data_IF_946029762601
#
_entry.id   IF_946029762601
#
_cell.length_a   1.000
_cell.length_b   1.000
_cell.length_c   1.000
_cell.angle_alpha   90.00
_cell.angle_beta   90.00
_cell.angle_gamma   90.00
#
_symmetry.space_group_name_H-M   'P 1'
#
loop_
_entity.id
_entity.type
_entity.pdbx_description
1 polymer ?
#
# COMPACT_ATOMS: atom_id res chain seq x y z
N UNK A 1 -11.52 4.41 -8.40
CA UNK A 1 -11.09 3.43 -6.71
C UNK A 1 -9.58 3.40 -6.21
N UNK A 2 -9.12 3.19 -5.20
CA UNK A 2 -7.86 3.43 -4.48
C UNK A 2 -7.22 2.67 -3.89
N UNK A 3 -8.61 2.10 -2.94
CA UNK A 3 -8.20 0.99 -1.80
C UNK A 3 -8.19 -0.14 -2.32
N UNK A 4 -6.65 -0.91 -2.02
CA UNK A 4 -7.04 -2.39 -2.40
C UNK A 4 -8.22 -3.78 -2.35
N UNK A 5 -8.93 -3.98 -2.97
CA UNK A 5 -9.59 -5.02 -2.71
C UNK A 5 -9.60 -6.23 -1.68
N UNK A 6 -9.99 -6.47 -0.54
CA UNK A 6 -9.21 -6.99 0.28
C UNK A 6 -10.49 -7.68 1.20
N UNK A 7 -10.14 -9.58 0.71
CA UNK A 7 -11.47 -10.47 0.68
C UNK A 7 -11.14 -11.35 2.10
N UNK A 8 -11.82 -11.65 2.50
CA UNK A 8 -11.65 -12.49 4.15
C UNK A 8 -12.88 -13.25 3.41
N UNK A 9 -12.79 -14.31 3.46
CA UNK A 9 -13.94 -15.34 3.69
C UNK A 9 -14.74 -15.09 2.07
N UNK A 10 -16.11 -15.34 2.21
CA UNK A 10 -16.72 -14.60 0.78
C UNK A 10 -16.44 -13.45 0.83
N UNK A 11 -16.50 -12.05 1.72
CA UNK A 11 -16.70 -10.90 1.40
C UNK A 11 -15.60 -10.16 1.21
N UNK A 12 -15.69 -9.52 0.02
CA UNK A 12 -14.78 -8.12 -0.43
C UNK A 12 -14.48 -7.35 0.20
N UNK A 13 -14.21 -6.49 1.16
CA UNK A 13 -13.58 -5.12 1.52
C UNK A 13 -13.47 -4.21 0.89
N UNK A 14 -13.70 -2.58 0.21
CA UNK A 14 -13.27 -1.84 -0.52
C UNK A 14 -13.68 -0.57 0.10
N UNK A 15 -12.58 0.52 -0.04
CA UNK A 15 -13.22 1.48 -0.28
C UNK A 15 -12.77 2.63 -1.35
N UNK A 16 -13.79 3.43 -1.75
CA UNK A 16 -13.96 4.27 -2.94
C UNK A 16 -13.51 5.90 -2.39
N UNK A 17 -12.82 6.55 -3.97
CA UNK A 17 -12.66 8.01 -3.81
C UNK A 17 -14.18 8.78 -3.40
N UNK A 18 -15.36 8.22 -3.82
CA UNK A 18 -16.35 8.83 -3.73
C UNK A 18 -16.81 9.38 -2.73
N UNK A 19 -15.92 8.26 -1.37
CA UNK A 19 -16.30 8.63 0.04
C UNK A 19 -17.34 6.91 0.57
N UNK A 20 -17.76 6.42 -0.07
CA UNK A 20 -18.53 4.81 0.08
C UNK A 20 -17.32 3.63 0.41
N UNK A 21 -17.48 3.13 1.01
CA UNK A 21 -17.16 1.84 1.72
C UNK A 21 -17.77 1.09 1.76
N UNK A 22 -17.39 -0.41 0.99
CA UNK A 22 -18.31 -1.44 0.76
C UNK A 22 -17.70 -2.62 1.39
N UNK A 23 -18.83 -3.83 1.77
CA UNK A 23 -18.39 -4.70 1.54
C UNK A 23 -19.93 -6.01 1.09
N UNK A 24 -19.13 -6.42 -0.36
CA UNK A 24 -19.44 -7.51 -1.07
C UNK A 24 -19.21 -8.49 -1.54
N UNK A 25 -20.10 -9.15 -1.85
CA UNK A 25 -19.73 -11.07 -1.93
C UNK A 25 -18.56 -11.10 -3.01
N UNK A 26 -17.47 -11.73 -2.88
CA UNK A 26 -16.51 -11.63 -3.64
C UNK A 26 -17.01 -12.36 -5.51
N UNK A 27 -18.04 -13.28 -5.11
CA UNK A 27 -18.39 -14.47 -6.10
C UNK A 27 -19.83 -13.55 -6.46
N UNK A 28 -20.92 -13.41 -6.37
CA UNK A 28 -21.93 -12.69 -6.96
C UNK A 28 -21.93 -11.21 -7.21
N UNK A 29 -20.97 -10.39 -6.87
CA UNK A 29 -20.94 -8.94 -6.13
C UNK A 29 -22.11 -8.30 -5.76
N UNK A 30 -22.81 -9.29 -5.01
CA UNK A 30 -24.06 -8.56 -4.18
C UNK A 30 -23.91 -7.64 -2.79
N UNK A 31 -24.06 -6.77 -3.08
CA UNK A 31 -24.09 -5.70 -1.75
C UNK A 31 -24.58 -6.77 0.02
N UNK A 32 -23.34 -6.48 0.75
CA UNK A 32 -23.81 -7.23 1.43
C UNK A 32 -24.78 -5.79 2.56
N UNK A 33 -23.46 -4.65 2.46
CA UNK A 33 -23.45 -3.51 2.96
C UNK A 33 -22.52 -2.41 3.12
N UNK A 34 -22.96 -0.74 2.97
CA UNK A 34 -22.09 0.10 2.50
C UNK A 34 -22.22 1.30 3.66
N UNK A 35 -21.16 2.10 3.19
CA UNK A 35 -21.03 3.17 4.37
C UNK A 35 -20.43 4.69 3.79
N UNK A 36 -21.53 5.91 4.13
CA UNK A 36 -20.80 6.61 3.32
C UNK A 36 -20.20 8.18 4.18
N UNK A 37 -19.15 7.62 4.53
CA UNK A 37 -18.44 8.97 5.22
C UNK A 37 -18.14 10.23 4.96
N UNK A 38 -19.45 10.56 3.91
CA UNK A 38 -19.70 12.46 3.83
C UNK A 38 -20.54 12.39 4.69
N UNK A 39 -21.72 11.45 5.74
CA UNK A 39 -22.32 11.72 6.49
C UNK A 39 -22.17 12.58 7.58
N UNK A 40 -20.40 12.02 8.05
CA UNK A 40 -19.67 12.18 9.10
C UNK A 40 -18.77 13.85 9.00
N UNK A 41 -18.70 14.86 7.74
CA UNK A 41 -18.55 15.77 7.88
C UNK A 41 -17.99 15.79 6.38
N UNK A 42 -16.47 16.78 6.40
CA UNK A 42 -16.08 17.00 5.13
C UNK A 42 -15.02 16.04 4.81
N UNK A 43 -15.04 14.68 4.61
CA UNK A 43 -14.22 13.78 4.08
C UNK A 43 -14.62 13.52 2.69
N UNK A 44 -13.92 12.85 2.27
CA UNK A 44 -14.01 12.79 0.71
C UNK A 44 -13.70 11.21 0.58
N UNK A 45 -12.58 10.59 0.78
CA UNK A 45 -12.18 9.57 0.61
C UNK A 45 -11.58 8.39 1.23
N UNK A 46 -11.05 7.17 0.57
CA UNK A 46 -10.13 5.66 1.11
C UNK A 46 -8.93 5.83 0.25
N UNK A 47 -8.19 6.04 0.67
CA UNK A 47 -6.43 5.58 -0.25
C UNK A 47 -6.11 4.19 0.34
N UNK A 48 -5.73 4.22 1.59
CA UNK A 48 -5.72 2.95 2.59
C UNK A 48 -6.12 2.34 1.95
N UNK A 49 -5.34 0.37 1.83
CA UNK A 49 -6.07 -0.72 1.74
C UNK A 49 -7.29 -0.89 2.84
N UNK A 50 -7.82 -1.89 3.29
CA UNK A 50 -8.47 -1.75 4.57
C UNK A 50 -7.70 -3.24 5.01
N UNK A 51 -7.69 -2.07 6.37
CA UNK A 51 -6.91 -3.99 7.57
C UNK A 51 -8.08 -4.83 8.23
N UNK A 52 -8.37 -5.52 8.01
CA UNK A 52 -9.67 -6.72 8.04
C UNK A 52 -9.03 -7.92 9.06
N UNK A 53 -9.36 -7.65 10.32
CA UNK A 53 -9.66 -8.66 11.17
C UNK A 53 -10.56 -9.65 11.55
N UNK A 54 -10.92 -10.20 13.26
CA UNK A 54 -12.04 -11.06 12.71
C UNK A 54 -13.38 -10.67 13.14
N UNK A 55 -13.25 -9.11 13.50
CA UNK A 55 -14.45 -8.71 14.14
C UNK A 55 -14.34 -7.82 13.35
N UNK A 56 -13.53 -6.62 13.44
CA UNK A 56 -13.21 -5.33 12.65
C UNK A 56 -12.74 -5.24 11.12
N UNK A 57 -13.08 -3.98 10.83
CA UNK A 57 -12.24 -3.64 9.53
C UNK A 57 -12.26 -2.13 9.69
N UNK A 58 -10.66 -2.05 9.64
CA UNK A 58 -10.33 -0.68 10.12
C UNK A 58 -9.44 -0.16 8.41
N UNK A 59 -9.50 1.20 8.73
CA UNK A 59 -9.41 2.10 7.38
C UNK A 59 -9.29 3.57 7.64
N UNK A 60 -8.59 4.29 6.62
CA UNK A 60 -7.84 5.78 7.19
C UNK A 60 -8.96 6.54 5.85
N UNK A 61 -9.16 7.80 6.26
CA UNK A 61 -9.85 8.66 5.64
C UNK A 61 -8.95 10.03 5.25
N UNK A 62 -9.24 10.16 3.92
CA UNK A 62 -8.82 11.77 3.98
C UNK A 62 -9.66 12.58 2.92
N UNK A 63 -9.06 14.05 2.79
CA UNK A 63 -9.72 14.89 2.46
C UNK A 63 -8.73 15.05 1.20
N UNK A 64 -8.53 14.44 -0.19
CA UNK A 64 -8.03 14.21 -1.17
C UNK A 64 -6.88 15.64 -1.18
N UNK A 65 -5.93 15.45 -1.31
CA UNK A 65 -4.52 16.54 -0.93
C UNK A 65 -4.73 17.83 -0.69
N UNK A 66 -5.63 17.71 0.90
CA UNK A 66 -5.80 19.22 1.92
C UNK A 66 -5.31 18.49 3.29
N UNK A 67 -3.62 18.85 3.18
CA UNK A 67 -2.49 18.47 4.69
C UNK A 67 -3.60 18.72 5.81
N UNK A 68 -4.69 20.09 5.78
CA UNK A 68 -5.14 20.40 7.30
C UNK A 68 -6.65 19.80 6.70
N UNK A 69 -7.38 19.24 5.92
CA UNK A 69 -8.14 18.03 6.00
C UNK A 69 -8.47 17.39 7.46
N UNK A 70 -9.94 17.43 7.74
CA UNK A 70 -10.26 16.46 8.38
C UNK A 70 -10.13 14.83 7.83
N UNK A 71 -9.86 13.96 8.65
CA UNK A 71 -9.59 12.92 8.10
C UNK A 71 -10.19 11.93 9.94
N UNK A 72 -10.50 10.47 9.29
CA UNK A 72 -10.77 9.94 10.54
C UNK A 72 -10.02 8.14 10.29
N UNK A 73 -9.65 7.02 11.66
CA UNK A 73 -9.81 6.18 11.15
C UNK A 73 -10.54 5.90 11.85
N UNK A 74 -11.45 4.48 11.23
CA UNK A 74 -12.92 3.98 11.14
C UNK A 74 -12.72 2.63 11.87
N UNK A 75 -13.12 1.87 12.70
CA UNK A 75 -13.45 0.85 13.01
C UNK A 75 -14.69 0.37 12.60
N UNK A 76 -15.22 -0.55 11.58
CA UNK A 76 -16.16 -1.14 11.44
C UNK A 76 -16.38 -2.48 11.93
N UNK A 77 -17.27 -2.80 12.48
CA UNK A 77 -18.19 -4.05 12.81
C UNK A 77 -18.20 -4.63 11.20
N UNK A 78 -17.10 -5.93 11.34
CA UNK A 78 -16.96 -7.00 9.97
C UNK A 78 -18.21 -7.10 9.69
N UNK A 79 -19.28 -7.45 10.28
CA UNK A 79 -20.97 -8.37 9.59
C UNK A 79 -21.85 -7.09 9.39
N UNK A 80 -21.61 -6.05 10.03
CA UNK A 80 -22.53 -4.83 10.05
C UNK A 80 -22.58 -3.81 9.13
N UNK A 81 -20.86 -3.48 9.18
CA UNK A 81 -20.91 -2.21 8.57
C UNK A 81 -20.89 -0.85 9.40
N UNK A 82 -21.31 -1.32 11.05
CA UNK A 82 -21.87 -0.29 12.24
C UNK A 82 -20.09 -0.21 12.43
N UNK A 83 -20.47 1.76 13.22
CA UNK A 83 -19.31 2.17 13.15
C UNK A 83 -18.91 1.64 14.71
N UNK A 84 -17.64 0.69 15.07
CA UNK A 84 -18.10 1.00 16.46
C UNK A 84 -16.78 1.70 17.07
N UNK A 85 -15.68 2.50 16.59
CA UNK A 85 -15.39 3.94 17.07
C UNK A 85 -14.59 4.52 15.67
N UNK A 86 -14.41 5.79 15.87
CA UNK A 86 -13.77 6.47 14.62
C UNK A 86 -13.01 7.27 15.94
N UNK A 87 -11.75 7.59 15.10
CA UNK A 87 -10.19 8.51 15.59
C UNK A 87 -10.23 9.60 14.71
N UNK A 88 -10.20 10.20 15.60
CA UNK A 88 -10.02 11.57 14.33
C UNK A 88 -8.49 12.45 14.18
N UNK A 89 -8.42 12.60 13.43
CA UNK A 89 -7.00 12.78 12.65
C UNK A 89 -6.98 13.50 11.75
N UNK A 90 -6.07 14.43 11.29
CA UNK A 90 -5.22 14.70 9.59
C UNK A 90 -5.92 13.81 9.00
N UNK A 91 -5.90 14.21 7.65
CA UNK A 91 -6.54 13.11 6.65
C UNK A 91 -5.34 12.08 6.42
N UNK A 92 -6.18 10.67 6.67
CA UNK A 92 -4.48 9.32 6.54
C UNK A 92 -4.84 8.23 5.32
N UNK A 93 -4.63 8.74 4.60
CA UNK A 93 -4.53 8.31 3.37
C UNK A 93 -3.35 6.58 3.27
N UNK A 94 -2.55 6.81 4.29
CA UNK A 94 -1.88 5.90 4.44
C UNK A 94 -2.47 4.42 4.90
N UNK A 95 -2.12 2.82 4.83
CA UNK A 95 -2.59 1.69 5.55
C UNK A 95 -2.62 2.23 6.68
N UNK A 96 -3.86 1.09 6.90
CA UNK A 96 -3.52 0.77 8.47
C UNK A 96 -3.19 -0.34 8.97
N UNK A 97 -1.92 -0.42 9.82
CA UNK A 97 -1.57 -1.71 9.90
C UNK A 97 -2.06 -2.22 11.76
N UNK A 98 -1.70 -3.67 11.43
CA UNK A 98 -1.87 -3.71 13.17
C UNK A 98 -0.40 -4.21 13.64
N UNK A 99 -0.44 -4.54 14.91
CA UNK A 99 0.47 -5.43 15.94
C UNK A 99 -0.07 -5.73 17.44
N UNK A 100 -0.43 -6.75 17.48
CA UNK A 100 -1.06 -7.38 18.49
C UNK A 100 -2.65 -6.45 18.76
N UNK A 101 -3.04 -5.89 19.65
CA UNK A 101 -3.85 -4.79 19.98
C UNK A 101 -4.06 -3.43 19.57
N UNK A 102 -2.66 -3.24 19.07
CA UNK A 102 -2.80 -1.89 18.39
C UNK A 102 -2.41 -1.49 17.03
N UNK A 103 -3.08 -0.52 16.76
CA UNK A 103 -3.30 -0.20 15.51
C UNK A 103 -2.14 1.31 15.08
N UNK A 104 -1.85 1.25 13.95
CA UNK A 104 -0.82 2.18 13.53
C UNK A 104 -1.09 2.75 12.14
N UNK A 105 -0.92 3.91 11.69
CA UNK A 105 -1.04 4.69 10.71
C UNK A 105 -0.43 6.68 10.74
N UNK A 106 -0.39 6.97 9.34
CA UNK A 106 0.04 8.05 9.43
C UNK A 106 -0.76 8.44 8.38
N UNK A 107 -0.85 10.24 8.53
CA UNK A 107 -1.31 11.16 8.26
C UNK A 107 -0.68 12.23 7.08
N UNK A 108 -1.26 12.89 6.39
CA UNK A 108 -0.74 13.96 5.44
C UNK A 108 0.06 14.91 6.51
N UNK A 109 0.09 15.20 7.38
CA UNK A 109 0.72 16.47 8.19
C UNK A 109 2.10 15.13 8.81
N UNK A 110 2.48 13.92 8.43
CA UNK A 110 3.61 13.27 8.20
C UNK A 110 3.29 13.11 10.17
N UNK A 111 2.35 13.14 10.89
CA UNK A 111 1.86 12.50 12.06
C UNK A 111 1.74 10.97 11.97
N UNK A 112 2.85 10.17 12.62
CA UNK A 112 2.46 8.92 12.68
C UNK A 112 1.84 8.41 13.94
N UNK A 113 0.79 7.74 14.44
CA UNK A 113 -0.14 7.50 15.47
C UNK A 113 -0.52 5.94 15.84
N UNK A 114 -0.55 5.70 17.02
CA UNK A 114 -0.61 4.17 17.44
C UNK A 114 -2.01 4.81 18.36
N UNK A 115 -2.81 3.53 17.60
CA UNK A 115 -4.59 3.98 18.74
C UNK A 115 -4.35 2.08 19.38
N UNK A 116 -5.46 1.75 20.40
CA UNK A 116 -5.77 0.62 20.36
C UNK A 116 -6.77 0.08 19.55
N UNK A 117 -6.43 -0.98 19.10
CA UNK A 117 -7.68 -1.35 17.96
C UNK A 117 -9.46 -1.69 18.19
N UNK A 118 -9.72 -2.15 19.88
CA UNK A 118 -10.78 -2.12 20.59
C UNK A 118 -11.46 -1.08 20.62
N UNK A 119 -10.97 0.35 20.98
CA UNK A 119 -11.57 1.33 21.43
C UNK A 119 -11.18 2.73 20.63
N UNK A 120 -10.35 2.61 20.00
CA UNK A 120 -9.53 3.73 19.37
C UNK A 120 -9.10 4.34 20.08
N UNK A 121 -8.61 3.96 21.12
CA UNK A 121 -8.00 5.36 22.25
C UNK A 121 -6.67 5.34 21.65
N UNK A 122 -6.06 6.88 21.73
CA UNK A 122 -4.59 7.08 21.49
C UNK A 122 -3.39 6.46 22.43
N UNK A 123 -2.83 5.58 21.74
CA UNK A 123 -1.84 5.26 22.53
C UNK A 123 -0.15 6.18 22.58
N UNK A 124 -0.04 6.56 21.33
CA UNK A 124 1.33 8.14 21.24
C UNK A 124 0.67 7.97 19.92
N UNK A 125 1.82 9.55 19.55
CA UNK A 125 1.95 10.21 18.26
C UNK A 125 3.32 10.61 18.26
N UNK A 126 3.73 10.21 17.27
CA UNK A 126 5.08 10.96 16.60
C UNK A 126 4.37 11.90 15.07
N UNK A 127 5.64 12.83 15.28
CA UNK A 127 5.86 14.18 14.31
C UNK A 127 6.99 14.45 14.17
N UNK A 128 7.22 14.16 12.52
CA UNK A 128 8.86 14.89 12.22
C UNK A 128 8.16 16.21 12.24
N UNK A 129 7.47 16.98 12.15
CA UNK A 129 7.32 18.38 12.37
C UNK A 129 7.34 18.88 10.30
N UNK A 130 7.69 18.01 9.51
CA UNK A 130 8.08 18.47 8.14
C UNK A 130 6.81 19.02 7.51
N UNK A 131 6.60 19.63 6.96
CA UNK A 131 5.43 20.41 6.20
C UNK A 131 5.33 19.52 5.04
N UNK A 132 3.89 18.92 4.73
CA UNK A 132 3.48 18.49 3.28
C UNK A 132 3.22 19.63 2.37
N UNK A 133 3.96 20.00 2.14
CA UNK A 133 3.83 21.13 1.07
C UNK A 133 3.21 21.45 -0.55
N UNK A 134 3.37 20.06 -1.18
CA UNK A 134 3.28 19.22 -2.29
C UNK A 134 1.96 18.24 -2.66
N UNK A 135 1.64 18.08 -1.40
CA UNK A 135 0.56 16.93 -1.33
C UNK A 135 1.06 15.65 -1.89
N UNK A 136 2.20 15.67 -1.38
CA UNK A 136 2.96 14.44 -1.29
C UNK A 136 1.85 13.34 0.02
N UNK A 137 1.88 12.18 -0.96
CA UNK A 137 1.03 10.52 -0.02
C UNK A 137 2.20 10.12 0.87
N UNK A 138 2.00 9.98 2.02
CA UNK A 138 2.90 9.53 3.33
C UNK A 138 2.66 8.23 2.53
N UNK A 139 3.97 7.48 2.78
CA UNK A 139 4.09 5.91 2.82
C UNK A 139 3.32 4.99 3.34
N UNK A 140 2.85 3.95 3.90
CA UNK A 140 2.20 2.72 4.62
C UNK A 140 4.01 2.49 5.48
N UNK A 141 3.22 2.13 6.63
CA UNK A 141 4.12 2.20 7.33
C UNK A 141 4.18 0.42 7.18
N UNK A 142 5.14 -0.03 8.13
CA UNK A 142 5.91 -1.69 7.70
C UNK A 142 6.06 -1.70 9.20
N UNK A 143 6.20 -2.93 9.68
CA UNK A 143 6.25 -3.06 11.16
C UNK A 143 7.43 -4.97 11.08
N UNK A 144 8.28 -4.79 12.07
CA UNK A 144 9.24 -6.37 12.37
C UNK A 144 8.61 -6.81 13.58
N UNK A 145 7.20 -6.86 14.01
CA UNK A 145 6.57 -6.98 15.16
C UNK A 145 6.38 -5.96 16.91
N UNK A 146 8.20 -5.47 16.59
CA UNK A 146 8.47 -5.04 17.87
C UNK A 146 8.55 -3.28 17.67
N UNK A 147 8.85 -3.51 16.30
CA UNK A 147 9.36 -2.29 15.41
C UNK A 147 8.60 -1.64 14.15
N UNK A 148 8.05 -0.74 14.17
CA UNK A 148 7.25 0.60 13.23
C UNK A 148 8.06 1.14 12.80
N UNK A 149 8.36 1.38 10.86
CA UNK A 149 9.41 2.27 10.23
C UNK A 149 8.56 2.68 9.06
N UNK A 150 9.40 3.93 8.80
CA UNK A 150 8.38 4.94 8.23
C UNK A 150 9.01 5.48 7.07
N UNK A 151 8.87 5.79 5.91
CA UNK A 151 9.45 6.84 5.40
C UNK A 151 8.83 7.74 5.28
N UNK A 152 9.70 9.14 6.30
CA UNK A 152 9.03 10.17 6.61
C UNK A 152 8.83 11.35 5.61
N UNK A 153 8.46 12.15 5.12
CA UNK A 153 8.37 13.59 3.96
C UNK A 153 9.40 14.12 4.22
N UNK A 154 10.23 14.53 5.22
CA UNK A 154 11.35 15.07 5.56
C UNK A 154 12.62 14.21 4.79
N UNK A 155 12.14 13.06 3.86
CA UNK A 155 13.23 12.54 3.66
C UNK A 155 13.85 11.56 4.32
N UNK A 156 13.63 11.14 5.70
CA UNK A 156 14.53 10.25 6.85
C UNK A 156 13.33 9.22 7.25
N UNK A 157 14.18 8.04 6.98
CA UNK A 157 13.43 6.97 7.41
C UNK A 157 14.04 6.75 8.97
N UNK A 158 12.76 6.25 9.78
CA UNK A 158 12.61 5.83 10.87
C UNK A 158 12.51 4.92 11.47
N UNK A 159 12.52 4.20 12.34
CA UNK A 159 12.21 2.96 13.42
C UNK A 159 12.17 3.47 15.20
N UNK A 160 10.78 3.64 14.95
CA UNK A 160 10.24 3.50 16.40
C UNK A 160 10.20 2.53 16.83
N UNK A 161 9.83 2.52 18.53
CA UNK A 161 9.35 1.70 19.38
C UNK A 161 7.94 1.16 18.87
N UNK A 162 7.98 0.14 18.31
CA UNK A 162 6.03 0.46 18.30
C UNK A 162 5.27 0.49 19.17
N UNK A 163 5.18 0.13 21.16
CA UNK A 163 4.78 -0.02 22.00
C UNK A 163 4.51 1.90 22.61
N UNK A 164 5.76 2.86 22.33
CA UNK A 164 5.92 3.77 23.03
C UNK A 164 6.35 4.66 22.01
N UNK A 165 6.12 4.39 20.74
CA UNK A 165 6.55 5.78 19.79
C UNK A 165 7.92 6.41 20.01
N UNK A 166 8.83 6.30 20.89
CA UNK A 166 10.41 6.74 20.26
C UNK A 166 11.01 6.18 19.62
N UNK A 167 11.72 6.95 19.18
CA UNK A 167 12.78 6.56 18.03
C UNK A 167 13.87 6.16 18.37
N UNK A 168 13.94 4.65 17.47
CA UNK A 168 14.98 3.84 18.10
C UNK A 168 16.47 4.04 17.48
N UNK A 169 15.84 4.41 16.05
CA UNK A 169 17.24 5.33 15.25
C UNK A 169 16.56 5.96 13.86
N UNK A 170 17.11 6.71 13.08
CA UNK A 170 16.89 7.36 12.33
C UNK A 170 18.05 7.32 10.80
N UNK A 171 17.46 7.17 9.84
CA UNK A 171 18.71 7.09 8.43
C UNK A 171 18.18 8.26 7.44
N UNK A 172 18.98 8.73 7.37
CA UNK A 172 18.64 9.53 5.80
C UNK A 172 19.46 9.41 4.81
N UNK A 173 19.33 9.09 3.70
CA UNK A 173 19.46 8.50 2.31
C UNK A 173 19.93 9.68 1.60
N UNK A 174 20.89 9.01 0.50
CA UNK A 174 21.39 10.27 -0.04
C UNK A 174 20.40 10.77 -1.00
N UNK A 175 19.53 10.38 -1.13
CA UNK A 175 17.96 10.92 -2.00
C UNK A 175 16.75 10.56 -1.38
N UNK A 176 15.46 10.98 -1.84
CA UNK A 176 14.53 10.98 -0.97
C UNK A 176 13.39 9.55 -1.31
N UNK A 177 13.34 9.28 -0.77
CA UNK A 177 12.32 7.82 -0.20
C UNK A 177 11.54 8.06 -2.12
N UNK A 178 11.29 7.28 -2.63
CA UNK A 178 10.43 7.29 -4.17
C UNK A 178 8.96 6.39 -3.50
N UNK A 179 9.83 5.27 -3.26
CA UNK A 179 8.71 4.18 -2.64
C UNK A 179 8.16 4.05 -1.50
N UNK A 180 7.40 3.17 -0.93
CA UNK A 180 7.27 2.59 0.00
C UNK A 180 8.04 2.05 0.63
N UNK A 181 8.20 1.29 1.63
CA UNK A 181 9.45 0.40 2.25
C UNK A 181 8.98 -0.43 2.26
N UNK A 182 9.47 -1.70 1.92
CA UNK A 182 9.39 -3.16 2.25
C UNK A 182 10.39 -3.91 3.66
N UNK A 183 10.04 -5.25 3.96
CA UNK A 183 10.34 -5.68 5.18
C UNK A 183 10.54 -7.08 4.78
N UNK A 184 12.27 -7.88 4.82
CA UNK A 184 11.96 -8.83 4.86
C UNK A 184 13.24 -9.51 5.53
N UNK A 185 13.18 -10.36 6.37
CA UNK A 185 14.56 -11.37 7.19
C UNK A 185 15.29 -10.29 7.55
N UNK A 186 14.93 -8.97 8.58
CA UNK A 186 15.49 -8.43 9.73
C UNK A 186 16.52 -7.05 8.73
N UNK A 187 15.92 -7.21 7.39
CA UNK A 187 15.93 -6.13 6.42
C UNK A 187 14.81 -5.18 5.89
N UNK A 188 15.30 -4.03 5.81
CA UNK A 188 14.29 -2.79 5.35
C UNK A 188 14.88 -2.38 3.57
N UNK A 189 13.46 -2.28 2.89
CA UNK A 189 13.72 -2.27 1.64
C UNK A 189 13.00 -0.89 1.02
N UNK A 190 14.16 0.24 0.12
CA UNK A 190 13.79 1.18 -0.35
C UNK A 190 14.42 1.78 -1.32
N UNK A 191 13.33 2.33 -2.52
CA UNK A 191 13.83 2.78 -3.33
C UNK A 191 14.07 4.34 -3.37
N UNK A 192 14.58 5.40 -3.95
CA UNK A 192 15.23 6.78 -4.07
C UNK A 192 15.01 6.82 -5.14
N UNK A 193 15.05 8.56 -5.07
CA UNK A 193 14.90 9.50 -6.16
C UNK A 193 15.91 9.53 -7.31
N UNK A 194 17.21 9.10 -6.90
CA UNK A 194 18.25 9.27 -7.54
C UNK A 194 18.25 7.86 -7.86
N UNK A 195 17.21 6.80 -8.77
CA UNK A 195 17.11 5.52 -9.07
C UNK A 195 18.43 4.69 -8.42
N UNK A 196 18.20 4.28 -6.78
CA UNK A 196 18.71 3.62 -6.61
C UNK A 196 17.70 2.90 -5.61
N UNK A 197 18.27 1.62 -5.01
CA UNK A 197 17.38 0.66 -4.16
C UNK A 197 18.22 0.54 -3.05
N UNK A 198 17.96 0.12 -1.96
CA UNK A 198 18.86 0.34 -0.59
C UNK A 198 18.24 -1.02 0.03
N UNK A 199 19.24 -1.48 0.60
CA UNK A 199 18.91 -2.73 1.83
C UNK A 199 19.16 -1.69 3.08
N UNK A 200 18.43 -1.65 4.06
CA UNK A 200 18.97 -1.65 5.91
C UNK A 200 19.07 -2.56 6.32
N UNK A 201 19.73 -2.50 7.25
CA UNK A 201 19.80 -3.61 8.69
C UNK A 201 18.25 -2.70 9.32
N UNK A 202 17.73 -3.55 9.48
CA UNK A 202 15.82 -3.29 10.51
C UNK A 202 16.20 -2.95 12.14
N UNK A 203 17.31 -3.24 12.92
CA UNK A 203 18.02 -2.80 13.76
C UNK A 203 18.54 -1.75 14.14
N UNK A 204 19.63 -0.99 12.86
CA UNK A 204 20.79 -0.33 13.22
C UNK A 204 20.30 0.79 11.57
N UNK A 205 19.40 0.65 10.97
CA UNK A 205 19.59 1.52 10.20
C UNK A 205 20.62 1.49 9.11
N UNK A 206 21.66 0.63 8.91
CA UNK A 206 22.89 1.04 8.42
C UNK A 206 22.46 0.08 7.05
N UNK A 207 23.17 1.32 6.06
CA UNK A 207 23.19 0.56 4.62
C UNK A 207 24.00 -0.80 4.90
N UNK A 208 23.15 -1.92 4.04
CA UNK A 208 23.96 -3.14 3.54
C UNK A 208 24.32 -3.49 2.34
N UNK A 209 23.54 -2.55 1.66
CA UNK A 209 23.45 -2.97 0.03
C UNK A 209 22.83 -1.67 -0.67
N UNK A 210 23.14 -1.93 -2.00
CA UNK A 210 22.27 -0.64 -2.73
C UNK A 210 22.62 -1.50 -4.39
N UNK A 211 22.14 -0.91 -5.08
CA UNK A 211 21.97 -1.37 -5.99
C UNK A 211 21.10 0.13 -7.18
N UNK A 212 21.59 0.06 -8.42
CA UNK A 212 21.64 1.38 -8.62
C UNK A 212 20.16 0.43 -10.17
N UNK A 213 19.04 1.75 -10.49
CA UNK A 213 18.49 1.13 -11.65
C UNK A 213 18.08 1.96 -12.60
N UNK A 214 17.76 1.93 -13.64
CA UNK A 214 17.81 1.82 -15.04
C UNK A 214 16.79 3.59 -15.00
N UNK A 215 15.82 3.36 -13.57
CA UNK A 215 14.66 4.49 -13.88
C UNK A 215 14.34 4.08 -12.39
N UNK A 216 13.27 5.39 -12.16
CA UNK A 216 12.92 5.57 -10.98
C UNK A 216 12.44 4.54 -10.27
N UNK A 217 12.66 3.70 -9.08
CA UNK A 217 11.28 2.83 -8.08
C UNK A 217 10.45 3.96 -8.11
N UNK A 218 9.36 3.46 -8.20
CA UNK A 218 7.95 4.01 -7.70
C UNK A 218 7.34 3.16 -7.23
N UNK A 219 6.14 3.25 -6.12
CA UNK A 219 4.90 3.09 -5.59
C UNK A 219 5.26 2.02 -4.51
N UNK A 220 4.24 0.98 -4.58
CA UNK A 220 5.21 -0.03 -2.95
C UNK A 220 5.97 -1.30 -3.49
N UNK A 221 6.89 -1.94 -2.96
CA UNK A 221 7.32 -2.92 -2.82
C UNK A 221 6.85 -4.40 -2.75
N UNK A 222 7.30 -5.11 -3.66
CA UNK A 222 6.52 -6.70 -3.12
C UNK A 222 7.62 -7.54 -2.79
N UNK A 223 7.83 -8.34 -2.74
CA UNK A 223 8.57 -9.15 -1.33
C UNK A 223 7.45 -10.60 -1.45
N UNK A 224 8.68 -11.78 -2.52
CA UNK A 224 8.15 -13.32 -1.93
C UNK A 224 9.53 -13.86 -2.58
N UNK A 225 9.54 -14.96 -1.71
CA UNK A 225 10.71 -16.04 -2.20
C UNK A 225 12.24 -15.73 -2.93
N UNK A 226 13.08 -14.97 -1.81
CA UNK A 226 14.37 -14.11 -1.80
C UNK A 226 14.06 -13.01 -3.08
N UNK A 227 12.77 -12.29 -4.10
CA UNK A 227 12.62 -11.70 -4.64
C UNK A 227 12.24 -10.29 -3.97
N UNK A 228 12.29 -9.09 -4.55
CA UNK A 228 11.80 -8.22 -4.30
C UNK A 228 11.41 -6.84 -5.52
N UNK A 229 10.20 -7.38 -6.29
CA UNK A 229 9.24 -6.87 -7.00
C UNK A 229 9.04 -5.55 -7.15
N UNK A 230 9.06 -4.83 -8.16
CA UNK A 230 9.12 -3.10 -8.40
C UNK A 230 8.47 -2.74 -9.78
N UNK A 231 8.31 -1.21 -9.85
CA UNK A 231 8.10 -0.88 -10.66
C UNK A 231 9.02 0.54 -11.09
N UNK A 232 9.58 0.62 -11.82
CA UNK A 232 10.61 1.78 -12.27
C UNK A 232 9.81 2.65 -13.53
N UNK A 233 9.91 3.81 -13.43
CA UNK A 233 9.60 4.92 -14.11
C UNK A 233 10.29 5.50 -14.92
N UNK A 234 10.60 5.72 -15.92
CA UNK A 234 11.81 6.48 -16.99
C UNK A 234 10.42 7.99 -17.58
N UNK A 235 10.44 9.09 -17.16
CA UNK A 235 9.43 9.96 -17.56
C UNK A 235 9.32 10.25 -18.57
N UNK A 236 10.95 10.61 -18.86
CA UNK A 236 11.79 11.24 -20.12
C UNK A 236 11.32 10.46 -21.36
N UNK A 237 11.54 9.33 -21.28
CA UNK A 237 11.26 8.31 -22.13
C UNK A 237 9.93 7.40 -22.36
N UNK A 238 8.91 8.02 -21.63
CA UNK A 238 7.77 7.52 -21.15
C UNK A 238 7.40 6.06 -21.25
N UNK A 239 8.65 5.13 -20.51
CA UNK A 239 8.87 3.84 -20.25
C UNK A 239 8.83 3.40 -18.87
N UNK A 240 7.54 2.35 -18.53
CA UNK A 240 7.86 1.83 -17.32
C UNK A 240 8.38 0.60 -17.28
N UNK A 241 8.64 -0.05 -16.18
CA UNK A 241 9.43 -1.66 -16.20
C UNK A 241 8.59 -2.19 -15.06
N UNK A 242 8.62 -3.50 -14.71
CA UNK A 242 8.29 -4.00 -13.74
C UNK A 242 9.95 -5.03 -13.71
N UNK A 243 10.40 -5.18 -12.49
CA UNK A 243 11.64 -5.96 -12.61
C UNK A 243 11.57 -7.03 -10.94
N UNK A 244 12.22 -7.80 -11.45
CA UNK A 244 12.90 -9.06 -10.38
C UNK A 244 13.81 -8.42 -9.29
N UNK A 245 14.55 -8.38 -8.49
CA UNK A 245 15.62 -8.28 -7.77
C UNK A 245 15.65 -8.93 -6.74
N UNK A 246 17.11 -9.51 -6.34
CA UNK A 246 17.50 -10.40 -5.47
C UNK A 246 17.48 -9.57 -4.32
N UNK A 247 16.85 -10.86 -3.17
CA UNK A 247 16.99 -10.00 -1.75
C UNK A 247 18.46 -9.03 -1.07
N UNK A 248 19.56 -9.80 -1.60
CA UNK A 248 20.54 -8.97 -1.23
C UNK A 248 20.99 -7.56 -2.36
N UNK A 249 20.69 -7.73 -3.53
CA UNK A 249 20.14 -6.34 -4.01
C UNK A 249 21.77 -6.51 -5.30
N UNK A 250 22.23 -7.91 -5.34
CA UNK A 250 23.46 -8.18 -6.00
C UNK A 250 22.91 -7.96 -8.01
N UNK A 251 21.77 -7.75 -8.00
CA UNK A 251 21.38 -8.03 -9.51
C UNK A 251 19.72 -7.86 -10.08
N UNK A 252 19.48 -7.22 -10.93
CA UNK A 252 18.33 -7.71 -11.31
C UNK A 252 18.38 -9.10 -12.18
N UNK A 253 17.23 -9.83 -11.48
CA UNK A 253 16.90 -11.21 -12.03
C UNK A 253 16.16 -11.49 -13.34
N UNK A 254 15.50 -10.18 -13.42
CA UNK A 254 14.45 -10.57 -15.23
C UNK A 254 13.83 -8.87 -14.87
N UNK A 255 13.42 -8.16 -16.54
CA UNK A 255 12.47 -6.88 -16.42
C UNK A 255 11.71 -7.38 -17.66
N UNK A 256 10.73 -6.68 -17.18
CA UNK A 256 9.66 -6.61 -18.56
C UNK A 256 9.70 -5.12 -18.89
N UNK A 257 9.19 -4.93 -19.60
CA UNK A 257 8.77 -3.77 -20.12
C UNK A 257 7.43 -3.82 -20.36
N UNK A 258 6.89 -2.14 -20.04
CA UNK A 258 5.57 -2.30 -20.02
C UNK A 258 5.01 -0.52 -20.49
N UNK A 259 3.81 -0.09 -20.22
CA UNK A 259 3.27 1.04 -20.59
C UNK A 259 3.99 1.97 -19.35
N UNK A 260 4.53 3.30 -19.75
CA UNK A 260 4.86 3.94 -18.89
C UNK A 260 3.57 4.43 -18.09
N UNK A 261 3.04 4.33 -17.45
CA UNK A 261 1.61 4.26 -17.16
C UNK A 261 1.24 3.09 -16.15
N UNK A 262 1.97 2.38 -15.47
CA UNK A 262 1.56 1.26 -14.60
C UNK A 262 1.27 2.34 -13.21
N UNK A 263 -0.45 1.47 -12.77
CA UNK A 263 -1.08 3.07 -12.17
C UNK A 263 -1.39 1.90 -10.83
N UNK A 264 -1.72 0.26 -11.05
CA UNK A 264 -1.66 -0.29 -9.47
C UNK A 264 0.03 -0.02 -8.91
N UNK A 265 -0.62 0.45 -7.26
CA UNK A 265 0.14 0.69 -6.14
C UNK A 265 1.51 -0.05 -6.30
N UNK A 266 1.39 -1.02 -6.30
CA UNK A 266 2.29 -2.04 -6.20
C UNK A 266 2.08 -3.53 -7.68
N UNK A 267 3.09 -4.13 -7.64
CA UNK A 267 3.18 -5.72 -8.04
C UNK A 267 2.32 -6.25 -7.07
N UNK A 268 1.55 -7.07 -7.84
CA UNK A 268 0.38 -7.90 -6.84
C UNK A 268 0.69 -9.52 -7.24
N UNK A 269 1.28 -9.73 -5.83
CA UNK A 269 1.69 -10.97 -5.98
C UNK A 269 0.73 -12.41 -5.90
N UNK A 270 0.13 -13.05 -6.72
CA UNK A 270 -0.71 -13.89 -6.63
C UNK A 270 -0.06 -15.46 -7.59
N UNK A 271 -0.39 -16.47 -6.76
CA UNK A 271 0.32 -17.83 -7.09
C UNK A 271 1.87 -17.44 -7.04
N UNK A 272 2.50 -17.60 -8.50
CA UNK A 272 3.57 -17.84 -9.21
C UNK A 272 3.74 -17.18 -9.46
N UNK A 273 2.96 -16.18 -9.54
CA UNK A 273 2.70 -15.11 -10.95
C UNK A 273 3.13 -13.51 -10.10
N UNK A 274 3.50 -12.89 -10.69
CA UNK A 274 3.24 -11.22 -10.79
C UNK A 274 2.61 -10.40 -11.53
N UNK A 275 1.66 -10.02 -11.37
CA UNK A 275 0.00 -9.01 -11.32
C UNK A 275 0.61 -7.25 -11.36
N UNK A 276 -0.01 -7.08 -12.58
CA UNK A 276 0.61 -5.66 -12.66
C UNK A 276 -0.43 -4.90 -13.31
N UNK A 277 -1.15 -3.63 -13.47
CA UNK A 277 -2.20 -2.69 -13.87
C UNK A 277 -1.72 -1.47 -14.29
N UNK A 278 -1.96 -1.51 -15.29
CA UNK A 278 -1.81 0.01 -16.14
C UNK A 278 -3.40 0.94 -16.21
N UNK A 279 -2.82 2.76 -16.65
CA UNK A 279 -3.99 3.60 -16.53
C UNK A 279 -4.60 3.34 -18.16
N UNK A 280 -4.00 2.31 -19.29
CA UNK A 280 -4.52 1.96 -20.17
C UNK A 280 -5.84 0.88 -20.09
N UNK A 281 -5.78 -0.03 -19.24
CA UNK A 281 -6.87 -0.73 -18.55
C UNK A 281 -6.17 -1.78 -19.10
N UNK A 282 -4.35 -1.91 -19.12
CA UNK A 282 -3.77 -3.15 -19.22
C UNK A 282 -3.72 -4.15 -17.73
N UNK A 283 -3.86 -5.05 -17.74
CA UNK A 283 -3.45 -6.51 -16.85
C UNK A 283 -2.98 -7.45 -17.37
N UNK A 284 -1.77 -7.78 -16.26
CA UNK A 284 -0.72 -8.28 -16.82
C UNK A 284 0.22 -9.24 -15.95
N UNK A 285 0.15 -10.77 -16.27
CA UNK A 285 0.85 -11.34 -15.30
C UNK A 285 2.03 -12.26 -15.84
N UNK A 286 3.02 -11.94 -15.10
CA UNK A 286 4.30 -12.48 -15.54
C UNK A 286 5.03 -13.90 -14.46
N UNK A 287 5.89 -14.61 -14.73
CA UNK A 287 6.05 -15.62 -13.81
C UNK A 287 7.04 -15.32 -13.07
N UNK A 288 6.80 -14.87 -11.68
CA UNK A 288 7.29 -14.29 -10.31
C UNK A 288 9.11 -14.70 -10.51
N UNK A 289 9.71 -16.28 -11.16
CA UNK A 289 11.20 -16.51 -11.00
C UNK A 289 11.82 -15.50 -12.33
N UNK A 290 11.14 -15.89 -13.50
CA UNK A 290 12.10 -15.25 -14.45
C UNK A 290 11.14 -14.53 -15.37
N UNK A 291 10.17 -14.06 -15.10
CA UNK A 291 9.63 -12.89 -15.47
C UNK A 291 8.55 -13.14 -17.13
N UNK A 292 8.48 -14.54 -17.27
CA UNK A 292 8.11 -14.96 -18.79
C UNK A 292 6.59 -14.52 -18.67
N UNK A 293 5.52 -13.82 -19.62
CA UNK A 293 4.24 -13.01 -19.22
C UNK A 293 3.60 -14.57 -19.72
N UNK A 294 2.37 -14.72 -18.67
CA UNK A 294 1.56 -15.45 -18.38
C UNK A 294 -0.06 -15.28 -19.08
N UNK A 295 -0.36 -14.57 -19.02
CA UNK A 295 -1.32 -13.78 -19.62
C UNK A 295 -1.40 -12.32 -19.93
N UNK A 296 -2.49 -11.76 -20.89
CA UNK A 296 -2.84 -10.29 -20.21
C UNK A 296 -4.02 -10.03 -20.65
N UNK A 297 -4.53 -9.32 -20.27
CA UNK A 297 -6.23 -8.91 -20.18
C UNK A 297 -6.10 -7.36 -20.45
N UNK A 298 -7.30 -6.63 -21.34
CA UNK A 298 -7.49 -5.57 -21.78
C UNK A 298 -9.10 -5.00 -21.16
N UNK A 299 -9.33 -4.45 -19.68
CA UNK A 299 -10.19 -3.79 -19.07
C UNK A 299 -10.93 -2.14 -19.32
N UNK A 300 -12.01 -2.15 -19.42
CA UNK A 300 -11.81 -0.41 -19.31
C UNK A 300 -11.62 -0.25 -18.76
N UNK A 301 -10.59 1.32 -18.72
CA UNK A 301 -10.22 2.05 -17.54
C UNK A 301 -8.98 2.32 -16.63
N UNK A 302 -8.92 3.02 -16.36
CA UNK A 302 -7.49 3.24 -16.18
C UNK A 302 -7.27 1.78 -13.67
N UNK A 303 -6.60 0.93 -14.40
CA UNK A 303 -6.44 0.13 -13.06
C UNK A 303 -5.65 0.26 -11.70
N UNK A 304 -5.83 0.79 -10.91
CA UNK A 304 -5.71 1.42 -9.61
C UNK A 304 -5.36 0.44 -8.23
N UNK A 305 -5.86 -0.82 -8.29
CA UNK A 305 -6.14 -1.67 -7.27
C UNK A 305 -5.95 -2.85 -7.40
N UNK A 306 -5.03 -4.19 -6.85
CA UNK A 306 -5.48 -5.02 -7.41
C UNK A 306 -5.12 -6.53 -6.19
N UNK A 307 -6.56 -7.31 -6.13
CA UNK A 307 -6.20 -7.88 -5.03
C UNK A 307 -6.98 -9.32 -5.78
N UNK A 308 -6.03 -10.57 -4.51
CA UNK A 308 -6.48 -11.70 -4.95
C UNK A 308 -7.25 -12.57 -3.52
N UNK A 309 -7.81 -13.70 -3.90
CA UNK A 309 -8.32 -14.44 -3.10
C UNK A 309 -8.56 -15.68 -3.73
N UNK A 310 -8.13 -17.22 -3.62
CA UNK A 310 -7.94 -18.47 -3.94
C UNK A 310 -7.60 -18.24 -5.71
N UNK A 311 -8.42 -18.64 -6.51
CA UNK A 311 -8.66 -18.88 -7.80
C UNK A 311 -8.69 -17.36 -8.30
N UNK A 312 -9.52 -16.62 -7.53
CA UNK A 312 -9.98 -15.26 -8.04
C UNK A 312 -9.30 -14.21 -8.10
N UNK A 313 -9.46 -13.01 -8.95
CA UNK A 313 -8.44 -11.92 -9.44
C UNK A 313 -9.28 -11.01 -9.17
N UNK A 314 -9.29 -9.72 -8.26
CA UNK A 314 -10.19 -8.88 -8.52
C UNK A 314 -9.13 -7.39 -8.94
N UNK A 315 -9.64 -6.58 -10.12
CA UNK A 315 -9.06 -5.25 -10.14
C UNK A 315 -10.23 -4.48 -10.17
N UNK A 316 -9.61 -3.42 -9.24
CA UNK A 316 -10.64 -1.94 -9.11
C UNK A 316 -10.29 -0.79 -10.38
N UNK A 317 -10.63 -0.30 -10.72
CA UNK A 317 -10.62 0.97 -11.86
C UNK A 317 -10.71 2.16 -11.50
N UNK A 318 -10.44 3.33 -12.07
CA UNK A 318 -10.40 4.56 -11.19
C UNK A 318 -11.91 5.06 -11.43
N UNK A 319 -12.23 4.48 -12.20
CA UNK A 319 -14.08 5.03 -13.09
C UNK A 319 -14.82 4.10 -11.65
N UNK A 320 -14.54 3.49 -10.66
CA UNK A 320 -16.02 3.16 -9.95
C UNK A 320 -16.09 1.29 -10.09
N UNK A 321 -15.44 0.56 -11.15
CA UNK A 321 -15.30 -0.68 -11.21
C UNK A 321 -15.18 -1.47 -10.90
N UNK A 322 -15.10 -2.48 -10.18
CA UNK A 322 -14.23 -4.00 -9.79
C UNK A 322 -14.58 -4.91 -11.02
N UNK A 323 -13.08 -5.40 -11.38
CA UNK A 323 -13.45 -6.47 -12.78
C UNK A 323 -13.06 -7.85 -11.40
N UNK A 324 -13.89 -9.14 -11.71
CA UNK A 324 -13.23 -9.96 -11.06
C UNK A 324 -13.30 -11.01 -12.22
N UNK A 325 -11.93 -11.89 -11.83
CA UNK A 325 -12.08 -12.68 -12.99
C UNK A 325 -11.21 -14.04 -11.86
N UNK A 326 -12.02 -15.20 -12.32
CA UNK A 326 -11.76 -16.46 -12.22
C UNK A 326 -10.46 -17.17 -13.15
N UNK A 327 -9.45 -17.31 -12.61
CA UNK A 327 -8.36 -18.16 -13.76
C UNK A 327 -8.50 -19.62 -13.24
N UNK A 328 -9.52 -19.96 -13.91
CA UNK A 328 -9.53 -21.86 -14.01
C UNK A 328 -8.14 -21.88 -14.03
N UNK A 329 -7.26 -23.24 -13.22
CA UNK A 329 -6.22 -24.33 -13.82
C UNK A 329 -6.48 -23.85 -14.95
N UNK A 330 -5.50 -23.93 -16.08
CA UNK A 330 -5.67 -24.38 -17.79
C UNK A 330 -5.60 -26.01 -17.28
N UNK A 331 -6.14 -26.68 -18.15
CA UNK A 331 -6.41 -28.08 -18.41
C UNK A 331 -5.42 -28.96 -18.39
#
# INVERSE_FOLDING_TARGET
MFSTPTVVGEVMFIGSCAGSFYAINKTTGQLQWSYDIRRDGNQQSFHGDPLVTNDLILIGTDKSCDPNGVGHVYAFERDSGKVRWKNRSTSVPTDVIQLNSNVYFGSFQDNWSSVDLHTGSLNWSFSTGAPNKDCDMPKSPVTDGNRLFIAALDGVIYSLNALSGRVNWKRKLPATPSTGLAISDKNIYVGTEDQRLYRLNAQTGAVISELATEAKPVGRLAFANDSLFLFLQNASERVGYIISVDSKLSGVRWKQRSSPDWASERPHLWKDSVVAGNCRGGLAAFRATDGEPQWNLTLKGCIRSIGSSGDMLFAGVQEGTIYAYELSAKP
#
